data_IF_286928146945
#
_entry.id   IF_286928146945
#
_cell.length_a   1.000
_cell.length_b   1.000
_cell.length_c   1.000
_cell.angle_alpha   90.00
_cell.angle_beta   90.00
_cell.angle_gamma   90.00
#
_symmetry.space_group_name_H-M   'P 1'
#
loop_
_entity.id
_entity.type
_entity.pdbx_description
1 polymer ?
#
# COMPACT_ATOMS: atom_id res chain seq x y z
N UNK A 1 -44.76 -72.01 14.91
CA UNK A 1 -44.57 -72.82 14.37
C UNK A 1 -42.83 -72.86 14.05
N UNK A 2 -41.96 -73.39 14.31
CA UNK A 2 -40.07 -73.18 13.77
C UNK A 2 -39.61 -71.99 13.79
N UNK A 3 -38.65 -71.78 14.63
CA UNK A 3 -36.99 -71.08 14.03
C UNK A 3 -36.53 -72.42 12.86
N UNK A 4 -35.23 -71.92 12.42
CA UNK A 4 -34.29 -71.17 13.36
C UNK A 4 -33.00 -70.29 11.94
N UNK A 5 -32.49 -69.57 13.07
CA UNK A 5 -31.10 -69.77 12.55
C UNK A 5 -29.97 -68.79 11.41
N UNK A 6 -29.56 -68.11 11.45
CA UNK A 6 -27.65 -67.57 12.13
C UNK A 6 -27.41 -66.78 10.69
N UNK A 7 -25.97 -66.07 11.06
CA UNK A 7 -25.43 -65.10 10.02
C UNK A 7 -24.80 -64.00 10.40
N UNK A 8 -23.79 -63.97 11.30
CA UNK A 8 -22.76 -62.62 11.51
C UNK A 8 -22.10 -62.19 10.43
N UNK A 9 -21.55 -60.93 10.32
CA UNK A 9 -20.74 -60.56 9.17
C UNK A 9 -20.06 -59.15 9.61
N UNK A 10 -19.55 -58.69 10.52
CA UNK A 10 -18.60 -57.70 10.81
C UNK A 10 -17.28 -57.34 9.97
N UNK A 11 -17.53 -55.97 10.09
CA UNK A 11 -16.56 -55.11 9.50
C UNK A 11 -15.77 -55.54 8.15
N UNK A 12 -15.85 -54.32 7.29
CA UNK A 12 -15.18 -53.97 6.69
C UNK A 12 -15.10 -52.94 5.71
N UNK A 13 -15.21 -51.11 6.12
CA UNK A 13 -15.33 -50.17 5.60
C UNK A 13 -14.14 -49.00 5.94
N UNK A 14 -13.28 -49.31 6.53
CA UNK A 14 -12.32 -48.74 7.51
C UNK A 14 -10.67 -48.03 6.87
N UNK A 15 -10.33 -48.99 5.63
CA UNK A 15 -9.32 -48.73 5.45
C UNK A 15 -8.56 -47.91 4.09
N UNK A 16 -9.52 -48.27 3.10
CA UNK A 16 -9.60 -47.30 2.29
C UNK A 16 -9.11 -45.30 2.38
N UNK A 17 -10.29 -45.09 3.12
CA UNK A 17 -9.62 -43.53 3.14
C UNK A 17 -8.93 -43.16 4.09
N UNK A 18 -7.88 -44.12 4.73
CA UNK A 18 -6.99 -43.70 5.54
C UNK A 18 -5.88 -44.14 4.72
N UNK A 19 -5.42 -44.69 3.18
CA UNK A 19 -4.36 -44.94 2.46
C UNK A 19 -4.78 -43.62 1.68
N UNK A 20 -5.63 -43.28 1.16
CA UNK A 20 -5.66 -41.87 0.69
C UNK A 20 -5.17 -40.70 0.68
N UNK A 21 -5.94 -40.43 2.33
CA UNK A 21 -5.17 -39.54 3.13
C UNK A 21 -3.61 -39.71 3.21
N UNK A 22 -3.08 -41.28 3.78
CA UNK A 22 -1.39 -40.83 3.73
C UNK A 22 -0.96 -40.62 2.58
N UNK A 23 -1.33 -41.25 1.55
CA UNK A 23 -0.46 -40.63 -0.06
C UNK A 23 -0.42 -39.27 -0.12
N UNK A 24 -1.69 -38.91 0.18
CA UNK A 24 -1.94 -37.17 -0.40
C UNK A 24 -1.27 -36.51 0.81
N UNK A 25 -0.43 -37.05 1.74
CA UNK A 25 0.43 -36.62 3.22
C UNK A 25 1.71 -36.48 2.35
N UNK A 26 1.97 -37.85 2.14
CA UNK A 26 3.47 -38.31 1.40
C UNK A 26 4.05 -37.32 -0.02
N UNK A 27 3.04 -37.10 -0.52
CA UNK A 27 2.88 -36.21 -1.87
C UNK A 27 3.13 -34.78 -1.63
N UNK A 28 2.95 -34.43 -0.30
CA UNK A 28 3.52 -33.13 0.40
C UNK A 28 4.49 -33.02 1.06
N UNK A 29 4.73 -34.30 1.39
CA UNK A 29 6.35 -34.12 2.17
C UNK A 29 7.42 -34.39 1.19
N UNK A 30 7.47 -34.95 -0.12
CA UNK A 30 8.38 -35.17 -0.73
C UNK A 30 8.27 -33.57 -2.17
N UNK A 31 9.46 -33.05 -2.21
CA UNK A 31 9.71 -32.11 -2.93
C UNK A 31 9.80 -32.88 -4.32
N UNK A 32 9.48 -32.60 -5.06
CA UNK A 32 10.14 -32.59 -6.91
C UNK A 32 11.06 -32.11 -6.89
N UNK A 33 12.29 -33.21 -6.89
CA UNK A 33 13.87 -32.51 -7.54
C UNK A 33 13.83 -32.22 -8.54
N UNK A 34 13.22 -31.19 -9.40
CA UNK A 34 13.63 -30.95 -10.67
C UNK A 34 14.84 -30.74 -11.07
N UNK A 35 15.89 -31.42 -11.67
CA UNK A 35 17.13 -31.81 -11.91
C UNK A 35 17.00 -30.46 -13.43
N UNK A 36 17.07 -29.28 -12.98
CA UNK A 36 17.58 -28.08 -13.76
C UNK A 36 19.16 -28.23 -13.74
N UNK A 37 19.76 -28.61 -14.55
CA UNK A 37 21.66 -28.70 -14.60
C UNK A 37 21.52 -27.02 -15.37
N UNK A 38 22.09 -26.22 -13.84
CA UNK A 38 22.73 -25.73 -14.31
C UNK A 38 24.24 -25.59 -14.02
N UNK A 39 24.94 -25.12 -15.17
CA UNK A 39 25.96 -24.76 -15.17
C UNK A 39 26.49 -23.67 -13.90
N UNK A 40 27.18 -23.76 -13.21
CA UNK A 40 27.56 -23.05 -12.07
C UNK A 40 29.17 -22.35 -12.39
N UNK A 41 28.75 -21.13 -12.39
CA UNK A 41 29.84 -20.06 -12.47
C UNK A 41 29.72 -20.13 -10.51
N UNK A 42 30.84 -20.03 -10.31
CA UNK A 42 31.36 -19.83 -8.76
C UNK A 42 31.08 -18.00 -8.22
N UNK A 43 30.03 -17.77 -8.07
CA UNK A 43 29.79 -16.56 -7.06
C UNK A 43 28.94 -16.68 -5.84
N UNK A 44 29.26 -16.79 -5.12
CA UNK A 44 28.80 -16.23 -3.47
C UNK A 44 26.93 -15.78 -3.89
N UNK A 45 25.64 -16.51 -3.86
CA UNK A 45 24.70 -16.58 -4.43
C UNK A 45 24.14 -15.05 -3.26
N UNK A 46 23.94 -13.84 -3.94
CA UNK A 46 23.55 -12.74 -2.93
C UNK A 46 22.29 -13.38 -2.23
N UNK A 47 21.80 -13.08 -0.79
CA UNK A 47 20.60 -13.49 -0.52
C UNK A 47 19.78 -12.32 -1.21
N UNK A 48 18.63 -12.57 -1.87
CA UNK A 48 17.41 -11.72 -2.30
C UNK A 48 16.87 -10.80 -0.65
N UNK A 49 16.75 -9.84 -1.12
CA UNK A 49 16.20 -9.15 0.10
C UNK A 49 14.58 -9.78 0.98
N UNK A 50 14.01 -10.32 0.54
CA UNK A 50 12.70 -10.82 1.40
C UNK A 50 14.00 -12.16 2.26
N UNK A 51 14.74 -12.76 1.80
CA UNK A 51 15.46 -14.22 2.40
C UNK A 51 15.92 -12.99 3.75
N UNK A 52 17.13 -11.67 3.01
CA UNK A 52 17.48 -10.63 4.16
C UNK A 52 16.73 -10.45 5.03
N UNK A 53 15.49 -10.20 5.32
CA UNK A 53 14.11 -9.72 6.49
C UNK A 53 14.17 -10.92 7.04
N UNK A 54 14.16 -12.32 6.48
CA UNK A 54 13.91 -13.29 7.71
C UNK A 54 14.49 -14.04 7.72
N UNK A 55 16.02 -13.61 7.37
CA UNK A 55 16.93 -14.75 7.74
C UNK A 55 17.97 -14.11 8.48
N UNK A 56 17.77 -12.58 8.86
CA UNK A 56 18.76 -11.66 9.90
C UNK A 56 18.84 -12.44 11.18
N UNK A 57 19.86 -12.53 11.96
CA UNK A 57 19.62 -12.79 13.72
C UNK A 57 18.64 -12.34 14.29
N UNK A 58 17.75 -13.05 15.16
CA UNK A 58 16.93 -12.16 16.00
C UNK A 58 17.45 -12.04 17.16
N UNK A 59 18.97 -12.35 17.46
CA UNK A 59 19.37 -11.71 18.60
C UNK A 59 19.60 -10.59 19.10
N UNK A 60 19.86 -9.86 17.86
CA UNK A 60 19.87 -8.20 18.25
C UNK A 60 19.39 -7.32 17.21
N UNK A 61 18.22 -7.49 17.15
CA UNK A 61 17.36 -5.95 16.04
C UNK A 61 17.51 -4.61 16.90
N UNK A 62 18.29 -4.03 15.69
CA UNK A 62 17.99 -2.65 15.46
C UNK A 62 16.61 -1.75 16.16
N UNK A 63 16.03 -0.61 16.57
CA UNK A 63 15.15 -0.46 17.05
C UNK A 63 14.20 -0.06 16.10
N UNK A 64 15.20 0.40 14.86
CA UNK A 64 13.90 0.76 13.74
C UNK A 64 13.17 -0.71 12.70
N UNK A 65 14.64 -1.92 13.18
CA UNK A 65 13.94 -3.36 12.85
C UNK A 65 12.75 -3.60 13.16
N UNK A 66 12.62 -3.56 15.19
CA UNK A 66 11.95 -3.60 15.74
C UNK A 66 10.55 -3.27 15.26
N UNK A 67 10.70 -1.89 15.62
CA UNK A 67 9.29 -1.02 14.86
C UNK A 67 9.04 -1.17 13.67
N UNK A 68 9.68 -1.62 12.47
CA UNK A 68 8.83 -2.41 11.65
C UNK A 68 8.35 -3.89 11.41
N UNK A 69 9.27 -4.30 12.49
CA UNK A 69 8.66 -5.89 12.20
C UNK A 69 7.06 -5.67 13.20
N UNK A 70 7.02 -4.79 14.46
CA UNK A 70 5.73 -4.56 14.83
C UNK A 70 4.41 -4.08 13.83
N UNK A 71 5.43 -3.03 13.18
CA UNK A 71 3.80 -2.40 12.22
C UNK A 71 3.65 -3.36 11.35
N UNK A 72 4.67 -4.45 10.60
CA UNK A 72 4.14 -5.60 10.13
C UNK A 72 2.77 -6.44 10.76
N UNK A 73 3.17 -6.99 11.87
CA UNK A 73 2.37 -7.95 13.04
C UNK A 73 1.47 -7.44 12.96
N UNK A 74 1.23 -6.12 13.28
CA UNK A 74 -0.06 -5.34 13.44
C UNK A 74 -1.00 -5.27 12.43
N UNK A 75 0.04 -5.08 11.52
CA UNK A 75 -1.27 -5.01 10.25
C UNK A 75 -1.62 -6.58 9.79
N UNK A 76 -0.88 -7.20 9.79
CA UNK A 76 -0.94 -8.72 9.77
C UNK A 76 -2.61 -8.76 10.67
N UNK A 77 -2.53 -8.77 12.30
CA UNK A 77 -3.47 -8.97 13.26
C UNK A 77 -4.49 -8.25 12.85
N UNK A 78 -4.33 -7.06 12.66
CA UNK A 78 -5.74 -6.08 12.50
C UNK A 78 -6.72 -6.55 10.79
N UNK A 79 -5.75 -7.36 9.74
CA UNK A 79 -6.18 -7.88 8.81
C UNK A 79 -7.31 -9.20 9.02
N UNK A 80 -6.76 -9.43 9.90
CA UNK A 80 -7.26 -11.18 10.61
C UNK A 80 -8.45 -10.93 11.25
N UNK A 81 -8.48 -9.81 12.18
CA UNK A 81 -9.42 -9.49 12.40
C UNK A 81 -11.12 -9.04 11.71
N UNK A 82 -10.48 -7.68 10.96
CA UNK A 82 -11.60 -7.00 10.41
C UNK A 82 -11.54 -7.34 8.69
N UNK A 83 -11.23 -8.48 8.14
CA UNK A 83 -11.36 -8.96 6.66
C UNK A 83 -11.86 -10.45 6.54
N UNK A 84 -12.79 -10.41 6.73
CA UNK A 84 -13.20 -11.85 6.56
C UNK A 84 -13.96 -12.37 4.94
N UNK A 85 -13.45 -11.43 3.71
CA UNK A 85 -13.68 -11.84 2.57
C UNK A 85 -12.47 -11.59 1.82
N UNK A 86 -12.07 -12.95 1.40
CA UNK A 86 -11.52 -13.20 0.32
C UNK A 86 -11.56 -12.76 -1.06
N UNK A 87 -11.24 -11.99 -1.94
CA UNK A 87 -11.37 -11.86 -3.36
C UNK A 87 -10.13 -11.81 -4.13
N UNK A 88 -10.28 -12.40 -5.28
CA UNK A 88 -9.10 -12.35 -6.16
C UNK A 88 -8.53 -10.92 -6.71
N UNK A 89 -7.53 -10.49 -6.77
CA UNK A 89 -6.90 -9.66 -6.98
C UNK A 89 -6.73 -9.26 -8.79
N UNK A 90 -8.05 -8.48 -9.31
CA UNK A 90 -8.04 -7.82 -10.74
C UNK A 90 -6.38 -6.79 -10.93
N UNK A 91 -5.91 -6.87 -11.96
CA UNK A 91 -5.31 -6.17 -12.92
C UNK A 91 -5.12 -4.33 -12.52
N UNK A 92 -6.63 -4.09 -12.05
CA UNK A 92 -6.33 -3.14 -11.51
C UNK A 92 -6.48 -2.49 -10.15
N UNK A 93 -6.14 -3.82 -9.34
CA UNK A 93 -6.23 -3.67 -7.66
C UNK A 93 -4.66 -3.79 -7.59
N UNK A 94 -3.92 -3.85 -8.90
CA UNK A 94 -2.00 -3.79 -8.99
C UNK A 94 -1.59 -2.88 -9.71
N UNK A 95 -2.25 -1.87 -9.89
CA UNK A 95 -1.69 -0.54 -10.62
C UNK A 95 -0.57 0.15 -10.24
N UNK A 96 -0.93 0.27 -8.01
CA UNK A 96 -0.32 0.94 -7.48
C UNK A 96 1.04 0.48 -6.88
N UNK A 97 1.21 -1.40 -7.50
CA UNK A 97 2.44 -2.16 -7.55
C UNK A 97 3.64 -1.64 -8.85
N UNK A 98 4.49 -0.74 -8.14
CA UNK A 98 5.80 -0.58 -8.81
C UNK A 98 7.09 -2.06 -8.45
N UNK A 99 7.22 -2.52 -9.75
CA UNK A 99 8.55 -3.69 -9.74
C UNK A 99 9.52 -2.92 -10.19
N UNK A 100 10.57 -3.98 -9.60
CA UNK A 100 12.08 -3.67 -10.09
C UNK A 100 12.31 -5.34 -10.02
N UNK A 101 12.68 -5.47 -11.17
CA UNK A 101 13.10 -7.23 -11.14
C UNK A 101 14.18 -7.20 -10.91
N UNK A 102 14.96 -6.50 -11.23
CA UNK A 102 16.57 -6.28 -11.27
C UNK A 102 17.48 -6.59 -9.58
N UNK A 103 16.36 -5.99 -8.50
CA UNK A 103 16.44 -5.69 -6.96
C UNK A 103 15.38 -6.71 -6.70
N UNK A 104 14.18 -7.11 -6.64
CA UNK A 104 13.13 -8.02 -6.30
C UNK A 104 12.40 -7.50 -5.11
N UNK A 105 11.88 -6.22 -5.65
CA UNK A 105 11.38 -5.24 -5.37
C UNK A 105 10.06 -5.16 -5.81
N UNK A 106 9.15 -4.85 -4.69
CA UNK A 106 7.91 -4.26 -4.72
C UNK A 106 7.24 -3.25 -4.25
N UNK A 107 7.28 -2.01 -4.79
CA UNK A 107 6.63 -1.02 -4.30
C UNK A 107 5.36 -0.39 -4.57
N UNK A 108 4.48 -0.62 -3.36
CA UNK A 108 2.99 0.21 -3.41
C UNK A 108 3.29 1.37 -2.74
N UNK A 109 2.85 2.48 -4.27
CA UNK A 109 3.06 4.29 -4.02
C UNK A 109 1.68 4.07 -3.49
N UNK A 110 1.59 5.20 -2.57
CA UNK A 110 0.41 5.93 -1.96
C UNK A 110 1.00 7.23 -2.08
N UNK A 111 -0.46 8.24 -2.98
CA UNK A 111 0.25 10.10 -2.71
C UNK A 111 0.66 10.51 -1.70
N UNK A 112 1.09 11.70 -1.38
CA UNK A 112 1.43 12.16 -0.28
C UNK A 112 2.33 11.60 0.71
N UNK A 113 3.00 10.29 0.26
CA UNK A 113 3.73 9.89 1.07
C UNK A 113 5.06 9.79 0.68
N UNK A 114 5.60 10.73 0.08
CA UNK A 114 7.03 10.56 -0.35
C UNK A 114 6.53 9.90 -1.46
N UNK A 115 6.17 9.28 -2.23
CA UNK A 115 5.77 9.07 -3.73
C UNK A 115 6.74 9.14 -4.53
N UNK A 116 6.51 10.44 -5.20
CA UNK A 116 7.98 10.98 -6.03
C UNK A 116 9.07 10.53 -5.58
N UNK A 117 9.33 10.53 -4.55
CA UNK A 117 10.80 10.54 -4.17
C UNK A 117 11.63 8.90 -4.33
N UNK A 118 9.98 8.04 -3.84
CA UNK A 118 10.31 6.36 -4.34
C UNK A 118 10.56 6.12 -5.81
N UNK A 119 9.69 6.66 -6.71
CA UNK A 119 9.73 6.82 -7.82
C UNK A 119 11.29 7.06 -8.62
N UNK A 120 11.41 7.97 -7.95
CA UNK A 120 12.86 8.43 -8.17
C UNK A 120 14.29 7.96 -7.57
N UNK A 121 14.17 7.21 -6.96
CA UNK A 121 14.90 5.82 -6.28
C UNK A 121 14.64 4.86 -7.31
N UNK A 122 13.70 4.53 -7.32
CA UNK A 122 13.33 3.12 -8.26
C UNK A 122 13.75 3.39 -9.72
N UNK A 123 13.43 5.06 -9.78
CA UNK A 123 14.39 5.08 -11.75
C UNK A 123 15.69 4.74 -11.30
N UNK A 124 16.66 5.65 -10.48
CA UNK A 124 17.89 5.60 -9.96
C UNK A 124 18.36 3.94 -10.34
N UNK A 125 17.98 3.51 -9.91
CA UNK A 125 18.10 1.56 -9.38
C UNK A 125 17.67 1.14 -10.75
N UNK A 126 16.32 1.56 -11.87
CA UNK A 126 16.54 0.96 -12.88
C UNK A 126 17.43 1.33 -14.23
N UNK A 127 17.73 2.41 -13.66
CA UNK A 127 18.60 3.43 -14.89
C UNK A 127 19.63 2.58 -15.53
N UNK A 128 20.26 1.84 -15.33
CA UNK A 128 21.31 1.07 -15.82
C UNK A 128 23.30 2.30 -15.29
N UNK A 129 22.61 2.98 -14.29
CA UNK A 129 23.22 3.93 -14.36
C UNK A 129 23.68 5.29 -15.05
N UNK A 130 22.67 5.87 -15.78
CA UNK A 130 22.02 6.67 -16.49
C UNK A 130 21.52 8.07 -15.55
N UNK A 131 20.86 7.57 -14.46
CA UNK A 131 20.43 8.60 -13.36
C UNK A 131 21.70 7.67 -11.84
N UNK A 132 22.21 8.82 -11.37
CA UNK A 132 22.60 9.09 -9.90
C UNK A 132 22.09 9.18 -8.74
N UNK A 133 21.89 10.79 -8.71
CA UNK A 133 20.84 11.39 -7.83
C UNK A 133 19.57 11.56 -7.86
N UNK A 134 18.43 11.21 -7.66
CA UNK A 134 17.15 10.96 -7.95
C UNK A 134 16.68 12.68 -7.61
N UNK A 135 17.43 13.59 -6.97
CA UNK A 135 16.60 14.69 -7.28
C UNK A 135 17.04 15.20 -8.65
N UNK A 136 18.27 15.21 -9.10
CA UNK A 136 18.06 15.64 -10.68
C UNK A 136 16.79 14.99 -11.63
N UNK A 137 15.86 14.03 -11.01
CA UNK A 137 15.17 13.39 -11.83
C UNK A 137 13.68 14.61 -11.84
N UNK A 138 13.07 15.43 -12.92
CA UNK A 138 12.36 16.24 -12.47
C UNK A 138 11.11 15.66 -11.78
N UNK A 139 9.91 16.24 -11.12
CA UNK A 139 9.04 15.39 -10.35
C UNK A 139 7.78 14.83 -11.12
N UNK A 140 7.26 15.68 -12.28
CA UNK A 140 6.73 15.42 -13.51
C UNK A 140 7.06 14.39 -14.38
N UNK A 141 8.62 14.11 -14.36
CA UNK A 141 8.95 12.83 -15.18
C UNK A 141 8.96 11.42 -14.28
N UNK A 142 9.47 11.73 -13.44
CA UNK A 142 8.65 10.65 -11.88
C UNK A 142 7.60 10.10 -11.98
N UNK A 143 6.29 10.76 -12.30
CA UNK A 143 5.15 10.54 -12.36
C UNK A 143 4.95 9.98 -14.02
N UNK A 144 5.42 10.00 -14.95
CA UNK A 144 4.95 9.45 -16.43
C UNK A 144 5.24 8.25 -16.52
N UNK A 145 3.70 7.45 -17.19
CA UNK A 145 3.54 6.63 -17.67
C UNK A 145 4.42 5.42 -18.29
N UNK A 146 4.70 4.00 -17.89
CA UNK A 146 5.91 3.56 -18.90
C UNK A 146 7.25 3.86 -18.37
N UNK A 147 7.90 4.61 -17.46
CA UNK A 147 9.24 4.76 -16.74
C UNK A 147 9.33 3.40 -15.50
N UNK A 148 8.53 3.34 -15.38
CA UNK A 148 8.43 2.06 -14.02
C UNK A 148 7.11 1.30 -14.17
N UNK A 149 7.52 -0.23 -14.13
CA UNK A 149 6.59 -1.17 -14.27
C UNK A 149 5.69 -1.60 -13.71
N UNK A 150 4.48 -1.52 -13.61
CA UNK A 150 3.28 -1.77 -12.52
C UNK A 150 3.31 -3.32 -12.90
N UNK A 151 2.86 -4.19 -11.14
CA UNK A 151 2.72 -5.26 -11.39
C UNK A 151 1.48 -6.03 -12.48
N UNK A 152 0.84 -4.69 -12.63
CA UNK A 152 -0.63 -4.97 -13.22
C UNK A 152 -0.20 -5.51 -14.67
N UNK A 153 1.17 -5.21 -15.56
CA UNK A 153 1.60 -5.46 -16.77
C UNK A 153 2.18 -6.52 -17.19
N UNK A 154 2.13 -7.64 -15.67
CA UNK A 154 2.43 -8.78 -16.11
C UNK A 154 1.27 -9.87 -16.53
N UNK A 155 1.44 -11.18 -16.46
CA UNK A 155 0.79 -12.15 -16.76
C UNK A 155 0.74 -12.64 -15.26
N UNK A 156 -0.38 -13.35 -14.77
CA UNK A 156 -0.94 -14.07 -13.85
C UNK A 156 -0.16 -14.71 -13.07
N UNK A 157 0.89 -15.51 -13.88
CA UNK A 157 1.81 -16.43 -13.42
C UNK A 157 3.48 -15.54 -12.83
N UNK A 158 3.49 -14.83 -13.79
CA UNK A 158 4.56 -13.80 -13.30
C UNK A 158 4.24 -12.73 -12.36
N UNK A 159 2.80 -12.71 -12.08
CA UNK A 159 2.50 -11.70 -11.14
C UNK A 159 2.50 -12.46 -9.66
N UNK A 160 2.27 -13.68 -9.55
CA UNK A 160 2.70 -15.01 -8.20
C UNK A 160 3.80 -15.08 -7.95
N UNK A 161 4.32 -15.03 -8.66
CA UNK A 161 6.07 -15.69 -8.62
C UNK A 161 6.46 -14.11 -7.98
N UNK A 162 6.11 -12.85 -8.19
CA UNK A 162 6.84 -11.62 -8.05
C UNK A 162 6.30 -11.76 -6.13
N UNK A 163 5.02 -11.88 -6.16
CA UNK A 163 4.05 -11.77 -4.73
C UNK A 163 5.09 -12.82 -3.98
N UNK A 164 5.21 -13.53 -4.22
CA UNK A 164 5.90 -14.96 -3.68
C UNK A 164 7.27 -14.39 -3.50
N UNK A 165 7.94 -13.72 -4.19
CA UNK A 165 9.48 -13.70 -3.84
C UNK A 165 10.35 -12.67 -3.77
N UNK A 166 9.55 -11.53 -4.15
CA UNK A 166 9.75 -10.26 -3.69
C UNK A 166 9.50 -9.56 -2.44
N UNK A 167 10.43 -8.41 -2.24
CA UNK A 167 10.59 -7.25 -0.87
C UNK A 167 9.39 -6.74 -1.13
N UNK A 168 7.95 -6.52 -0.55
CA UNK A 168 7.04 -5.80 -0.94
C UNK A 168 6.84 -4.76 0.34
N UNK A 169 6.89 -3.57 0.17
CA UNK A 169 7.11 -2.47 0.95
C UNK A 169 5.91 -1.47 0.48
N UNK A 170 5.14 -0.89 2.06
CA UNK A 170 4.25 0.38 1.82
C UNK A 170 4.92 1.43 2.44
N UNK A 171 4.45 2.72 2.15
CA UNK A 171 4.84 3.95 3.19
C UNK A 171 3.61 4.05 3.13
N UNK A 172 2.97 4.93 4.55
CA UNK A 172 1.30 5.21 5.00
C UNK A 172 2.13 6.82 5.91
N UNK A 173 1.04 7.31 5.74
CA UNK A 173 1.48 8.51 6.73
C UNK A 173 -0.54 8.70 7.41
N UNK A 174 -0.75 9.42 8.42
CA UNK A 174 -1.66 9.85 9.31
C UNK A 174 -2.39 10.08 8.33
N UNK A 175 -3.83 9.64 8.42
CA UNK A 175 -4.69 9.73 7.23
C UNK A 175 -4.92 11.34 6.75
N UNK A 176 -5.24 12.26 7.93
CA UNK A 176 -5.66 13.49 8.09
C UNK A 176 -4.75 14.32 7.56
N UNK A 177 -3.37 14.05 7.86
CA UNK A 177 -2.12 15.06 7.41
C UNK A 177 -2.45 14.74 5.46
N UNK A 178 -2.08 13.70 5.34
CA UNK A 178 -2.48 13.07 3.97
C UNK A 178 -3.07 13.69 3.31
N UNK A 179 -4.48 13.64 3.78
CA UNK A 179 -5.41 14.17 3.30
C UNK A 179 -5.69 16.13 2.97
N UNK A 180 -4.91 16.61 4.13
CA UNK A 180 -4.91 17.88 3.94
C UNK A 180 -3.43 18.35 2.86
N UNK A 181 -2.08 16.95 2.82
CA UNK A 181 -1.73 17.23 1.72
C UNK A 181 -1.61 17.17 0.53
N UNK A 182 -2.79 16.60 0.44
CA UNK A 182 -3.60 16.15 -0.66
C UNK A 182 -4.58 17.76 -1.59
N UNK A 183 -5.20 18.27 -0.33
CA UNK A 183 -6.04 19.19 -0.46
C UNK A 183 -4.79 20.39 -1.22
N UNK A 184 -3.80 21.09 -0.20
CA UNK A 184 -2.83 21.75 -0.68
C UNK A 184 -2.31 21.38 -1.35
N UNK A 185 -2.45 20.34 -2.01
CA UNK A 185 -1.35 20.18 -3.55
C UNK A 185 -2.26 20.35 -4.45
N UNK A 186 -3.22 20.38 -4.59
CA UNK A 186 -4.08 20.23 -5.61
C UNK A 186 -5.47 20.97 -6.29
N UNK A 187 -5.74 22.00 -4.95
CA UNK A 187 -6.33 23.21 -4.74
C UNK A 187 -5.54 24.24 -4.83
N UNK A 188 -4.78 24.17 -3.97
CA UNK A 188 -4.38 25.63 -3.69
C UNK A 188 -3.07 26.37 -4.19
N UNK A 189 -2.68 25.51 -5.27
CA UNK A 189 -1.88 25.41 -6.02
C UNK A 189 -1.92 26.07 -8.00
N UNK A 190 -1.77 27.50 -7.94
CA UNK A 190 -2.64 27.84 -9.15
C UNK A 190 -2.35 27.21 -10.80
N UNK A 191 -1.28 27.03 -10.70
CA UNK A 191 -0.79 25.59 -11.96
C UNK A 191 -1.64 24.34 -12.19
N UNK A 192 -2.52 23.75 -10.94
CA UNK A 192 -3.48 22.85 -11.30
C UNK A 192 -4.92 22.87 -11.82
N UNK A 193 -4.86 23.70 -13.03
CA UNK A 193 -5.82 23.84 -13.77
C UNK A 193 -6.77 22.57 -13.85
N UNK A 194 -6.37 21.60 -14.61
CA UNK A 194 -6.86 20.44 -14.84
C UNK A 194 -7.79 19.92 -13.25
N UNK A 195 -7.20 20.03 -12.67
CA UNK A 195 -7.77 19.36 -10.76
C UNK A 195 -9.00 20.62 -10.87
N UNK A 196 -8.73 21.80 -10.53
CA UNK A 196 -9.34 23.08 -10.36
C UNK A 196 -11.05 22.64 -11.41
N UNK A 197 -10.40 22.57 -12.93
CA UNK A 197 -11.89 22.46 -14.00
C UNK A 197 -12.40 21.09 -13.77
N UNK A 198 -11.93 20.07 -12.95
CA UNK A 198 -11.96 18.50 -13.36
C UNK A 198 -13.11 18.46 -11.42
N UNK A 199 -12.47 18.93 -10.69
CA UNK A 199 -12.95 18.18 -9.48
C UNK A 199 -13.54 19.98 -8.64
N UNK A 200 -12.81 20.91 -8.88
CA UNK A 200 -12.77 22.30 -8.42
C UNK A 200 -14.18 22.99 -8.46
N UNK A 201 -14.78 22.76 -9.92
CA UNK A 201 -16.08 22.99 -10.84
C UNK A 201 -16.96 22.27 -10.01
N UNK A 202 -17.01 20.81 -10.15
CA UNK A 202 -17.87 20.10 -9.44
C UNK A 202 -18.36 20.08 -8.34
N UNK A 203 -17.15 20.33 -6.95
CA UNK A 203 -17.36 20.70 -5.29
C UNK A 203 -17.91 21.65 -5.26
N UNK A 204 -17.85 23.47 -6.20
CA UNK A 204 -18.27 24.27 -5.97
C UNK A 204 -19.82 24.00 -6.36
N UNK A 205 -19.76 24.07 -7.39
CA UNK A 205 -21.75 23.57 -7.84
C UNK A 205 -22.19 22.82 -6.92
N UNK A 206 -22.03 21.89 -6.47
CA UNK A 206 -22.33 20.90 -5.72
C UNK A 206 -22.84 21.66 -3.99
N UNK A 207 -21.80 22.60 -3.55
CA UNK A 207 -21.83 22.86 -1.73
C UNK A 207 -21.46 24.15 -1.85
N UNK A 208 -21.45 25.23 -1.91
CA UNK A 208 -21.59 26.35 -2.45
C UNK A 208 -22.79 26.83 -2.22
N UNK A 209 -23.12 27.81 -1.45
CA UNK A 209 -24.17 28.54 -1.74
C UNK A 209 -23.98 29.70 -2.17
N UNK A 210 -24.87 30.09 -3.45
CA UNK A 210 -24.55 31.31 -4.17
C UNK A 210 -23.21 31.68 -5.01
N UNK A 211 -22.62 30.36 -5.95
CA UNK A 211 -21.31 30.77 -6.06
C UNK A 211 -21.30 31.63 -7.58
N UNK A 212 -20.14 32.59 -7.68
CA UNK A 212 -20.01 33.65 -8.51
C UNK A 212 -19.50 32.73 -10.14
N UNK A 213 -19.73 33.24 -11.03
CA UNK A 213 -19.67 32.92 -11.99
C UNK A 213 -18.49 31.94 -12.81
N UNK A 214 -17.01 33.05 -12.14
CA UNK A 214 -16.15 32.55 -12.15
C UNK A 214 -15.53 31.34 -11.57
N UNK A 215 -16.00 31.49 -10.04
CA UNK A 215 -16.22 30.06 -9.28
C UNK A 215 -16.73 28.63 -10.00
N UNK A 216 -17.56 28.88 -10.98
CA UNK A 216 -18.52 27.78 -11.18
C UNK A 216 -17.59 27.62 -12.17
N UNK A 217 -17.14 28.53 -13.26
CA UNK A 217 -16.14 28.14 -14.37
C UNK A 217 -14.85 27.80 -14.04
N UNK A 218 -13.86 28.04 -13.09
CA UNK A 218 -12.40 28.24 -12.49
C UNK A 218 -12.10 27.24 -11.87
N UNK A 219 -13.25 26.68 -10.28
CA UNK A 219 -13.13 25.94 -9.51
C UNK A 219 -11.57 25.95 -8.65
N UNK A 220 -10.71 27.30 -8.34
CA UNK A 220 -10.07 27.08 -8.21
C UNK A 220 -9.52 27.87 -7.04
N UNK A 221 -10.75 28.19 -6.69
CA UNK A 221 -11.19 28.75 -4.80
C UNK A 221 -11.76 27.79 -3.89
N UNK A 222 -11.48 26.74 -4.09
CA UNK A 222 -12.34 25.42 -2.98
C UNK A 222 -11.73 25.06 -1.83
N UNK A 223 -12.51 25.67 -0.75
CA UNK A 223 -11.86 25.56 0.45
C UNK A 223 -12.26 23.95 0.89
N UNK A 224 -11.35 24.24 1.77
CA UNK A 224 -11.26 22.70 2.72
C UNK A 224 -12.59 21.94 3.19
N UNK A 225 -13.51 23.32 3.63
CA UNK A 225 -14.73 22.59 4.08
C UNK A 225 -15.17 22.09 2.98
N UNK A 226 -15.59 22.44 1.75
CA UNK A 226 -16.21 22.32 0.87
C UNK A 226 -15.62 20.96 -0.01
N UNK A 227 -14.06 20.97 0.07
CA UNK A 227 -13.62 19.51 -0.26
C UNK A 227 -14.11 18.40 0.55
N UNK A 228 -13.75 18.56 2.09
CA UNK A 228 -14.35 17.66 2.96
C UNK A 228 -16.15 17.40 2.93
N UNK A 229 -16.63 18.14 2.48
CA UNK A 229 -18.23 17.94 2.27
C UNK A 229 -18.51 17.29 1.11
N UNK A 230 -17.63 16.82 -0.42
CA UNK A 230 -17.38 16.40 -1.42
C UNK A 230 -17.11 14.97 -1.25
N UNK A 231 -15.62 14.51 -0.66
CA UNK A 231 -15.76 13.40 0.12
C UNK A 231 -16.88 12.55 1.02
N UNK A 232 -17.61 13.40 1.53
CA UNK A 232 -18.53 12.55 2.72
C UNK A 232 -19.94 12.42 1.87
N UNK A 233 -19.77 13.31 0.49
CA UNK A 233 -21.29 12.90 0.22
C UNK A 233 -21.52 11.95 -0.84
N UNK A 234 -22.75 11.10 -0.63
CA UNK A 234 -23.01 9.64 -1.14
C UNK A 234 -23.10 9.42 -2.56
N UNK A 235 -23.47 11.28 -3.10
CA UNK A 235 -23.02 11.10 -4.57
C UNK A 235 -22.21 10.98 -5.64
N UNK A 236 -20.98 11.31 -4.51
CA UNK A 236 -19.15 11.50 -5.08
C UNK A 236 -18.98 10.17 -5.02
N UNK A 237 -19.40 9.03 -4.24
CA UNK A 237 -18.57 8.03 -4.00
C UNK A 237 -19.94 6.76 -5.03
N UNK A 238 -20.65 7.06 -5.34
CA UNK A 238 -21.58 6.93 -6.73
C UNK A 238 -21.22 6.85 -8.03
N UNK A 239 -20.67 8.12 -8.10
CA UNK A 239 -20.48 8.45 -9.66
C UNK A 239 -19.33 7.95 -10.26
N UNK A 240 -18.06 7.56 -9.24
CA UNK A 240 -16.70 7.45 -9.76
C UNK A 240 -15.98 7.09 -8.67
N UNK A 241 -15.14 6.16 -8.76
CA UNK A 241 -14.05 6.10 -7.28
C UNK A 241 -13.05 6.90 -7.34
N UNK A 242 -12.72 7.40 -6.23
CA UNK A 242 -12.06 8.90 -5.68
C UNK A 242 -10.67 8.67 -6.70
N UNK A 243 -9.86 9.72 -6.68
CA UNK A 243 -8.59 10.06 -7.28
C UNK A 243 -8.01 9.50 -5.98
N UNK A 244 -6.98 8.81 -6.56
CA UNK A 244 -5.85 8.03 -5.94
C UNK A 244 -5.28 8.88 -4.94
N UNK A 245 -5.22 10.46 -4.92
CA UNK A 245 -4.72 11.67 -4.07
C UNK A 245 -5.09 11.72 -2.56
N UNK A 246 -6.66 11.04 -2.88
CA UNK A 246 -7.50 10.97 -1.89
C UNK A 246 -8.42 9.65 -1.61
N UNK A 247 -7.99 8.69 -1.72
CA UNK A 247 -8.28 7.30 -1.90
C UNK A 247 -7.78 6.90 -0.95
N UNK A 248 -7.86 6.18 0.00
CA UNK A 248 -7.69 5.52 1.25
C UNK A 248 -6.63 4.57 1.28
N UNK A 249 -5.63 4.28 1.94
CA UNK A 249 -4.33 3.63 1.54
C UNK A 249 -4.97 2.16 1.31
N UNK A 250 -5.91 1.64 2.37
CA UNK A 250 -5.99 0.18 2.33
C UNK A 250 -7.04 0.08 1.17
N UNK A 251 -7.49 1.12 0.47
CA UNK A 251 -8.29 0.90 -0.89
C UNK A 251 -7.11 0.75 -2.04
N UNK A 252 -6.17 1.59 -1.64
CA UNK A 252 -5.24 1.58 -3.19
C UNK A 252 -3.98 0.33 -3.03
N UNK A 253 -4.11 -0.07 -1.79
CA UNK A 253 -2.67 -1.13 -2.11
C UNK A 253 -3.11 -2.81 -1.08
N UNK A 254 -4.06 -2.83 -0.91
CA UNK A 254 -4.72 -4.02 -0.47
C UNK A 254 -3.87 -4.70 0.34
N UNK A 255 -3.66 -4.04 1.96
CA UNK A 255 -2.70 -4.48 2.90
C UNK A 255 -3.66 -6.14 3.20
N UNK A 256 -4.49 -6.24 2.99
CA UNK A 256 -5.44 -7.54 3.67
C UNK A 256 -5.10 -8.44 2.45
N UNK A 257 -4.74 -8.59 1.13
CA UNK A 257 -4.94 -9.34 0.46
C UNK A 257 -3.59 -9.45 0.32
N UNK A 258 -2.68 -8.70 0.04
CA UNK A 258 -0.92 -8.36 -0.23
C UNK A 258 -0.37 -8.35 0.85
N UNK A 259 0.14 -9.52 1.38
CA UNK A 259 1.28 -9.57 2.47
C UNK A 259 2.07 -8.14 2.19
N UNK A 260 2.55 -7.20 3.16
CA UNK A 260 3.28 -6.51 2.76
C UNK A 260 4.98 -6.85 3.91
N UNK A 261 6.14 -6.80 3.36
CA UNK A 261 7.14 -7.37 4.24
C UNK A 261 7.89 -5.94 5.31
N UNK A 262 7.34 -4.74 4.44
CA UNK A 262 8.15 -3.67 4.99
C UNK A 262 6.74 -2.89 5.31
N UNK A 263 6.16 -1.77 6.22
CA UNK A 263 5.40 -0.73 6.79
C UNK A 263 6.06 0.27 7.09
N UNK A 264 6.44 1.29 6.37
CA UNK A 264 6.83 2.49 6.55
C UNK A 264 6.15 3.78 7.25
N UNK A 265 6.72 5.00 7.98
CA UNK A 265 5.37 5.55 8.23
C UNK A 265 6.63 6.99 7.77
N UNK A 266 4.99 7.83 7.38
CA UNK A 266 6.40 8.96 6.80
C UNK A 266 6.66 10.25 8.03
N UNK A 267 6.35 9.74 9.56
CA UNK A 267 6.70 10.38 10.24
C UNK A 267 8.12 9.43 10.39
N UNK A 268 8.62 8.84 10.47
CA UNK A 268 9.99 7.90 10.17
C UNK A 268 10.57 7.68 8.85
N UNK A 269 10.09 8.82 8.06
CA UNK A 269 10.41 8.38 6.63
C UNK A 269 11.87 7.73 6.14
N UNK A 270 12.65 9.05 6.46
CA UNK A 270 13.88 8.73 6.48
C UNK A 270 14.58 7.14 7.19
N UNK A 271 14.94 6.94 8.34
CA UNK A 271 15.29 5.98 8.90
C UNK A 271 14.63 4.51 8.24
N UNK A 272 13.19 4.70 7.65
CA UNK A 272 12.60 3.34 7.23
C UNK A 272 12.99 3.52 5.60
N UNK A 273 13.01 4.48 5.03
CA UNK A 273 13.57 4.21 3.53
C UNK A 273 14.74 3.81 3.67
N UNK A 274 15.70 4.08 4.53
CA UNK A 274 17.02 3.65 4.86
C UNK A 274 17.25 2.36 4.98
N UNK A 275 16.19 1.52 5.91
CA UNK A 275 16.07 -0.01 6.20
C UNK A 275 15.55 -0.58 4.57
N UNK A 276 14.50 -0.24 3.89
CA UNK A 276 14.49 -0.66 2.75
C UNK A 276 15.69 -0.79 1.91
N UNK A 277 16.56 0.25 1.87
CA UNK A 277 17.73 0.36 0.58
C UNK A 277 18.43 -0.60 1.40
N UNK A 278 18.66 -0.85 2.70
CA UNK A 278 19.95 -1.90 3.00
C UNK A 278 19.17 -3.35 3.19
N UNK A 279 18.19 -3.34 2.97
CA UNK A 279 17.49 -4.70 2.78
C UNK A 279 17.44 -5.20 0.87
N UNK A 280 17.33 -4.22 0.45
CA UNK A 280 17.34 -4.25 -0.76
C UNK A 280 18.82 -4.56 -1.40
N UNK A 281 19.92 -4.15 -0.60
CA UNK A 281 21.47 -4.17 -0.84
C UNK A 281 21.73 -3.10 -1.89
N UNK A 282 21.27 -1.77 -1.35
CA UNK A 282 21.63 -0.51 -2.49
C UNK A 282 22.02 1.01 -1.99
N UNK A 283 22.28 0.82 -0.65
CA UNK A 283 22.22 1.61 0.32
C UNK A 283 23.63 2.37 -0.11
N UNK A 284 24.59 1.96 -0.94
CA UNK A 284 26.01 2.25 -1.32
C UNK A 284 25.75 2.90 -2.70
N UNK A 285 24.65 2.46 -3.80
CA UNK A 285 24.25 2.67 -4.85
C UNK A 285 23.32 4.01 -4.74
N UNK A 286 22.39 3.96 -3.98
CA UNK A 286 21.27 5.37 -3.92
C UNK A 286 21.37 5.62 -2.49
N UNK A 287 20.23 7.30 -2.53
CA UNK A 287 20.27 7.39 -1.23
C UNK A 287 18.64 7.97 -1.17
N UNK A 288 17.76 7.59 -0.30
CA UNK A 288 16.80 8.64 -0.25
C UNK A 288 16.62 10.09 -0.28
N UNK A 289 15.86 10.99 -1.30
CA UNK A 289 16.17 12.45 -0.74
C UNK A 289 14.93 12.41 0.47
N UNK A 290 16.04 13.48 1.24
CA UNK A 290 15.38 13.79 2.50
C UNK A 290 14.62 15.50 2.09
N UNK A 291 13.57 15.61 2.07
CA UNK A 291 12.90 17.03 1.73
C UNK A 291 13.16 17.99 2.79
N UNK A 292 13.50 19.24 2.90
CA UNK A 292 13.28 20.13 4.11
C UNK A 292 12.29 19.71 4.51
N UNK A 293 12.69 19.89 6.12
CA UNK A 293 11.08 20.40 7.47
C UNK A 293 10.04 21.32 6.77
N UNK A 294 10.51 22.57 6.51
CA UNK A 294 9.32 23.59 6.17
C UNK A 294 8.58 23.12 4.87
N UNK A 295 8.10 22.13 4.60
CA UNK A 295 6.98 21.95 3.43
C UNK A 295 6.01 20.69 3.92
N UNK A 296 6.82 20.04 5.04
CA UNK A 296 5.78 18.84 5.86
C UNK A 296 4.33 19.87 6.12
N UNK A 297 3.12 18.72 5.78
CA UNK A 297 1.96 19.23 6.50
C UNK A 297 1.91 18.61 7.94
N UNK A 298 2.00 18.56 8.88
CA UNK A 298 2.09 18.17 10.17
C UNK A 298 0.52 17.82 10.83
N UNK A 299 0.85 17.49 11.90
CA UNK A 299 -0.69 17.55 13.07
C UNK A 299 -1.03 18.71 13.64
N UNK A 300 -0.18 20.17 13.51
CA UNK A 300 -0.74 20.95 13.61
C UNK A 300 -1.25 22.17 12.60
N UNK A 301 -0.53 21.30 11.40
CA UNK A 301 -1.55 22.09 10.08
C UNK A 301 -2.75 21.41 10.06
N UNK A 302 -3.17 19.98 10.15
CA UNK A 302 -4.24 19.09 10.10
C UNK A 302 -5.16 20.05 11.12
N UNK A 303 -4.86 20.46 12.24
CA UNK A 303 -5.77 20.85 13.39
C UNK A 303 -5.68 22.55 12.69
N UNK A 304 -5.18 23.31 12.09
CA UNK A 304 -5.50 24.43 12.03
C UNK A 304 -6.75 24.08 10.24
N UNK A 305 -6.59 23.09 9.40
CA UNK A 305 -7.59 22.99 8.35
C UNK A 305 -8.55 22.14 8.83
N UNK A 306 -9.01 21.72 10.26
CA UNK A 306 -10.18 21.04 10.75
C UNK A 306 -10.43 22.18 11.64
N UNK A 307 -10.19 22.91 12.02
CA UNK A 307 -11.04 23.82 13.30
C UNK A 307 -12.22 24.13 12.85
N UNK A 308 -12.27 24.37 11.70
CA UNK A 308 -13.91 24.97 11.06
C UNK A 308 -14.60 23.93 10.54
N UNK A 309 -14.23 22.78 10.72
CA UNK A 309 -14.89 21.81 10.37
C UNK A 309 -15.77 21.57 11.35
N UNK A 310 -17.55 21.24 10.89
CA UNK A 310 -18.25 20.58 11.81
C UNK A 310 -18.17 19.46 12.40
N UNK A 311 -18.48 18.98 14.06
CA UNK A 311 -18.59 17.49 14.17
C UNK A 311 -19.22 16.61 13.20
N UNK A 312 -20.16 16.64 12.94
CA UNK A 312 -20.87 15.74 11.91
C UNK A 312 -19.57 15.66 10.81
N UNK A 313 -18.97 16.25 10.26
CA UNK A 313 -18.44 16.12 8.99
C UNK A 313 -16.95 15.28 9.55
N UNK A 314 -16.52 15.67 10.74
CA UNK A 314 -15.24 15.35 11.16
C UNK A 314 -15.71 13.83 11.06
N UNK A 315 -16.77 12.92 12.19
CA UNK A 315 -17.36 12.10 12.22
C UNK A 315 -17.31 11.23 10.86
N UNK A 316 -18.22 11.88 10.04
CA UNK A 316 -18.28 11.25 8.63
C UNK A 316 -16.90 10.40 8.17
N UNK A 317 -16.01 11.90 8.19
CA UNK A 317 -14.66 11.78 7.22
C UNK A 317 -13.69 10.69 8.07
N UNK A 318 -14.16 10.82 9.25
CA UNK A 318 -13.46 9.98 10.18
C UNK A 318 -13.62 8.54 9.88
N UNK A 319 -15.03 8.07 9.40
CA UNK A 319 -15.45 6.94 9.38
C UNK A 319 -15.34 6.46 7.93
N UNK A 320 -15.19 7.32 7.24
CA UNK A 320 -14.64 6.96 6.05
C UNK A 320 -13.17 6.47 5.89
N UNK A 321 -12.62 6.86 6.24
CA UNK A 321 -10.84 6.75 6.57
C UNK A 321 -10.20 5.60 7.55
N UNK A 322 -11.62 5.45 8.46
CA UNK A 322 -11.51 4.46 9.65
C UNK A 322 -10.51 3.27 9.69
N UNK A 323 -10.85 2.43 8.52
CA UNK A 323 -9.62 1.15 8.25
C UNK A 323 -8.36 1.67 8.43
N UNK A 324 -8.09 3.03 7.67
CA UNK A 324 -5.91 3.52 7.48
C UNK A 324 -6.07 3.81 8.65
N UNK A 325 -6.46 4.01 9.81
CA UNK A 325 -6.11 4.38 10.95
C UNK A 325 -6.05 3.16 11.73
N UNK A 326 -6.93 2.12 11.71
CA UNK A 326 -7.36 1.05 12.09
C UNK A 326 -5.82 0.30 11.61
N UNK A 327 -5.36 0.12 10.19
CA UNK A 327 -4.86 -0.94 9.51
C UNK A 327 -3.15 -0.93 9.95
N UNK A 328 -2.62 0.62 10.24
CA UNK A 328 -1.70 1.63 10.02
C UNK A 328 -1.46 1.62 11.67
N UNK A 329 -2.31 1.36 12.72
CA UNK A 329 -2.02 2.04 13.84
C UNK A 329 -1.70 3.55 14.12
N UNK A 330 -2.72 4.05 13.80
CA UNK A 330 -2.69 5.38 14.25
C UNK A 330 -4.14 5.87 15.05
N UNK A 331 -3.54 6.82 16.42
CA UNK A 331 -4.58 6.85 16.92
C UNK A 331 -5.34 8.18 16.01
N UNK A 332 -6.95 7.92 16.89
CA UNK A 332 -7.22 9.37 16.50
C UNK A 332 -6.98 10.69 16.90
N UNK A 333 -6.76 11.78 16.34
CA UNK A 333 -6.66 12.98 16.16
C UNK A 333 -7.39 13.39 17.44
N UNK A 334 -6.38 13.88 18.27
CA UNK A 334 -7.25 14.57 19.54
C UNK A 334 -7.83 16.15 19.09
N UNK A 335 -7.52 16.66 18.29
CA UNK A 335 -8.19 18.18 17.49
C UNK A 335 -9.60 17.87 17.32
N UNK A 336 -9.95 16.51 16.60
CA UNK A 336 -11.34 16.28 16.36
C UNK A 336 -12.67 16.05 17.15
N UNK A 337 -13.47 16.77 17.09
CA UNK A 337 -14.55 16.61 17.99
C UNK A 337 -15.63 16.00 17.04
N UNK A 338 -15.47 14.36 17.36
CA UNK A 338 -16.57 13.33 16.96
C UNK A 338 -17.62 12.79 18.00
N UNK A 339 -17.22 13.86 19.12
CA UNK A 339 -17.91 13.31 20.58
C UNK A 339 -19.35 14.38 20.43
#
# INVERSE_FOLDING_TARGET
>A
MKMPRGGRLLLAMSAGSLFVLVLYFQSITTKPELSLKNEAVPGKSRRSPLQTLYNGDQLELSEEQRSLQDRRELLEEACLSHTKKRRVLSPKDLKHLIVDDKHGLIYCYVPKVACTNWKRVLMVLGSGGRYTDPLAIPANEAHVAGKLRSLSDFSPAEINQRLRSYLKFIFVREPFERLVSAYRNKFTRSYNTAFHKRYGTKIVQRHRQNPSRDALQQGNDVSFREFVQYLVDPRTQREEPFNEHWERVHSLCHPCLIHYDVVGKYETLEADAQAVLRLAGVEGTVQFPTSGKSTRTDGNMAARFFKHISPLYQKKLFNLYRMDFLLFNYSTPEYLRTR
#
